data_IF_458393300068
#
_entry.id   IF_458393300068
#
_cell.length_a   1.000
_cell.length_b   1.000
_cell.length_c   1.000
_cell.angle_alpha   90.00
_cell.angle_beta   90.00
_cell.angle_gamma   90.00
#
_symmetry.space_group_name_H-M   'P 1'
#
loop_
_entity.id
_entity.type
_entity.pdbx_description
1 polymer ?
#
# COMPACT_ATOMS: atom_id res chain seq x y z
N UNK A 1 -37.25 53.11 25.95
CA UNK A 1 -37.05 51.55 25.22
C UNK A 1 -36.25 51.84 24.09
N UNK A 2 -35.18 51.57 24.17
CA UNK A 2 -34.01 51.21 23.14
C UNK A 2 -33.96 49.88 22.39
N UNK A 3 -33.48 50.33 21.04
CA UNK A 3 -33.70 49.56 20.09
C UNK A 3 -32.29 49.75 19.81
N UNK A 4 -31.72 47.83 20.40
CA UNK A 4 -30.37 48.06 20.05
C UNK A 4 -29.67 46.87 19.01
N UNK A 5 -29.11 47.57 17.56
CA UNK A 5 -28.53 47.07 16.86
C UNK A 5 -27.79 46.08 16.72
N UNK A 6 -28.23 44.63 16.43
CA UNK A 6 -27.35 43.58 16.40
C UNK A 6 -27.74 43.43 14.98
N UNK A 7 -26.42 43.99 13.95
CA UNK A 7 -26.63 43.38 13.01
C UNK A 7 -25.60 42.19 12.96
N UNK A 8 -25.85 40.98 13.13
CA UNK A 8 -25.62 39.78 12.48
C UNK A 8 -24.57 39.58 11.34
N UNK A 9 -23.78 39.70 10.88
CA UNK A 9 -23.24 40.00 9.21
C UNK A 9 -22.84 38.23 8.98
N UNK A 10 -23.89 37.47 8.30
CA UNK A 10 -23.28 36.07 7.99
C UNK A 10 -22.69 36.54 6.52
N UNK A 11 -20.99 36.07 6.79
CA UNK A 11 -20.06 36.50 6.01
C UNK A 11 -20.39 34.56 5.41
N UNK A 12 -21.51 34.21 4.61
CA UNK A 12 -21.91 33.19 3.56
C UNK A 12 -21.44 33.86 2.55
N UNK A 13 -19.90 33.66 2.29
CA UNK A 13 -18.96 33.14 0.98
C UNK A 13 -19.55 31.97 -0.03
N UNK A 14 -20.53 32.13 -0.71
CA UNK A 14 -21.19 31.15 -1.63
C UNK A 14 -20.23 30.29 -1.96
N UNK A 15 -19.70 29.21 -1.53
CA UNK A 15 -19.22 28.26 -2.56
C UNK A 15 -20.01 27.24 -3.18
N UNK A 16 -20.11 26.85 -4.68
CA UNK A 16 -20.74 26.54 -5.01
C UNK A 16 -20.48 24.95 -5.01
N UNK A 17 -22.08 24.57 -5.12
CA UNK A 17 -21.70 22.91 -4.50
C UNK A 17 -20.72 22.05 -5.35
N UNK A 18 -19.87 21.40 -4.53
CA UNK A 18 -18.75 20.08 -5.05
C UNK A 18 -18.53 19.54 -3.97
N UNK A 19 -18.68 18.08 -3.46
CA UNK A 19 -17.70 17.06 -3.34
C UNK A 19 -17.94 17.38 -1.20
N UNK A 20 -18.41 16.49 -1.14
CA UNK A 20 -18.25 16.07 0.80
C UNK A 20 -16.44 15.46 1.10
N UNK A 21 -15.95 16.27 1.19
CA UNK A 21 -14.55 16.01 1.40
C UNK A 21 -14.07 16.34 3.18
N UNK A 22 -14.75 15.66 3.63
CA UNK A 22 -14.63 15.71 5.06
C UNK A 22 -14.21 14.05 5.87
N UNK A 23 -12.28 13.49 5.29
CA UNK A 23 -12.06 12.79 6.97
C UNK A 23 -10.69 12.80 6.50
N UNK A 24 -9.68 13.51 7.42
CA UNK A 24 -8.54 13.07 7.30
C UNK A 24 -8.25 11.83 7.90
N UNK A 25 -7.48 10.72 7.23
CA UNK A 25 -6.78 9.76 8.20
C UNK A 25 -5.26 9.87 7.46
N UNK A 26 -4.73 9.84 7.74
CA UNK A 26 -2.89 10.13 6.93
C UNK A 26 -2.56 9.36 6.48
N UNK A 27 -1.67 9.46 5.76
CA UNK A 27 -0.43 8.16 4.84
C UNK A 27 0.52 9.54 5.00
N UNK A 28 1.60 9.67 5.74
CA UNK A 28 2.95 10.09 5.28
C UNK A 28 2.96 8.88 4.23
N UNK A 29 2.71 8.93 3.47
CA UNK A 29 3.67 8.03 2.11
C UNK A 29 5.30 8.55 2.68
N UNK A 30 5.75 7.94 3.72
CA UNK A 30 6.85 7.21 3.77
C UNK A 30 6.76 6.08 2.83
N UNK A 31 6.92 6.28 1.64
CA UNK A 31 7.15 5.29 0.26
C UNK A 31 8.67 4.63 0.97
N UNK A 32 8.38 3.54 2.11
CA UNK A 32 9.48 2.87 2.74
C UNK A 32 9.80 1.92 1.09
N UNK A 33 10.86 2.92 0.07
CA UNK A 33 10.57 2.16 -0.88
C UNK A 33 11.13 0.37 -0.80
N UNK A 34 10.23 -0.34 -1.36
CA UNK A 34 10.48 -1.57 -0.96
C UNK A 34 11.68 -2.33 -1.04
N UNK A 35 12.36 -3.28 -0.41
CA UNK A 35 13.52 -3.59 -0.19
C UNK A 35 14.19 -4.44 -1.36
N UNK A 36 12.95 -5.16 -1.49
CA UNK A 36 13.37 -6.27 -2.62
C UNK A 36 11.65 -6.32 -3.32
N UNK A 37 12.13 -6.57 -4.91
CA UNK A 37 10.99 -7.34 -5.85
C UNK A 37 11.47 -8.47 -5.96
N UNK A 38 10.55 -9.64 -5.93
CA UNK A 38 10.59 -10.71 -6.28
C UNK A 38 9.13 -10.79 -7.71
N UNK A 39 10.04 -11.35 -8.71
CA UNK A 39 9.20 -11.44 -9.74
C UNK A 39 9.18 -13.14 -9.55
N UNK A 40 7.76 -13.47 -9.84
CA UNK A 40 7.35 -14.99 -9.57
C UNK A 40 7.34 -15.46 -11.22
N UNK A 41 7.44 -16.74 -10.82
CA UNK A 41 7.71 -17.65 -12.38
C UNK A 41 6.41 -17.24 -13.05
N UNK A 42 6.51 -17.10 -14.22
CA UNK A 42 4.95 -16.97 -15.46
C UNK A 42 4.06 -18.34 -14.97
N UNK A 43 3.23 -18.19 -15.33
CA UNK A 43 1.97 -18.63 -14.72
C UNK A 43 2.01 -19.54 -13.73
N UNK A 44 2.32 -18.53 -12.28
CA UNK A 44 1.92 -19.03 -10.96
C UNK A 44 0.51 -19.03 -10.55
N UNK A 45 0.00 -20.38 -10.31
CA UNK A 45 -1.39 -20.83 -9.88
C UNK A 45 -1.37 -19.47 -8.71
N UNK A 46 -2.95 -19.05 -8.81
CA UNK A 46 -3.32 -17.87 -7.74
C UNK A 46 -3.40 -18.63 -6.15
N UNK A 47 -3.34 -19.85 -6.31
CA UNK A 47 -3.61 -19.97 -5.24
C UNK A 47 -2.16 -20.51 -4.27
N UNK A 48 -1.06 -20.25 -4.94
CA UNK A 48 0.13 -20.32 -4.77
C UNK A 48 0.75 -19.23 -4.18
N UNK A 49 0.52 -18.29 -4.92
CA UNK A 49 0.60 -16.78 -4.52
C UNK A 49 -0.04 -15.94 -3.29
N UNK A 50 -1.51 -16.69 -3.13
CA UNK A 50 -2.37 -16.68 -1.75
C UNK A 50 -1.40 -17.31 -0.95
N UNK A 51 -1.03 -18.66 -0.79
CA UNK A 51 0.09 -18.84 -0.13
C UNK A 51 1.31 -18.63 0.45
N UNK A 52 1.70 -17.76 -0.81
CA UNK A 52 2.82 -16.50 0.01
C UNK A 52 2.93 -15.64 0.73
N UNK A 53 1.61 -15.00 -0.19
CA UNK A 53 0.93 -13.63 1.04
C UNK A 53 0.22 -14.44 2.48
N UNK A 54 -0.11 -14.92 2.36
CA UNK A 54 -0.59 -16.22 3.96
C UNK A 54 0.55 -15.92 4.81
N UNK A 55 1.79 -16.95 4.10
CA UNK A 55 2.68 -16.97 4.83
C UNK A 55 3.25 -15.69 5.18
N UNK A 56 3.72 -14.56 4.45
CA UNK A 56 3.89 -13.22 4.62
C UNK A 56 3.09 -12.67 5.47
N UNK A 57 2.14 -12.76 5.87
CA UNK A 57 1.06 -12.25 6.63
C UNK A 57 1.27 -12.90 8.43
N UNK A 58 1.62 -14.32 8.54
CA UNK A 58 1.42 -14.84 9.59
C UNK A 58 2.75 -14.80 9.64
N UNK A 59 4.13 -14.73 9.18
CA UNK A 59 5.67 -14.95 9.47
C UNK A 59 6.08 -13.63 9.04
N UNK A 60 5.49 -12.38 8.26
CA UNK A 60 6.24 -11.57 7.94
C UNK A 60 6.14 -10.25 9.01
N UNK A 61 6.78 -9.48 9.31
CA UNK A 61 7.31 -8.42 9.79
C UNK A 61 6.84 -7.05 9.49
N UNK A 62 6.87 -7.30 7.87
CA UNK A 62 6.76 -5.79 6.89
C UNK A 62 5.54 -6.26 6.31
N UNK A 63 5.47 -5.43 5.49
CA UNK A 63 4.09 -5.27 4.47
C UNK A 63 4.63 -5.82 2.98
N UNK A 64 3.96 -6.74 2.25
CA UNK A 64 4.14 -7.10 1.43
C UNK A 64 3.01 -6.65 0.53
N UNK A 65 3.58 -6.34 -0.41
CA UNK A 65 2.21 -6.05 -1.87
C UNK A 65 2.46 -6.68 -2.90
N UNK A 66 1.35 -6.96 -3.56
CA UNK A 66 1.65 -7.71 -4.82
C UNK A 66 1.24 -7.00 -6.07
N UNK A 67 1.75 -6.88 -7.04
CA UNK A 67 1.59 -6.27 -7.97
C UNK A 67 1.70 -7.17 -9.82
N UNK A 68 0.25 -7.40 -10.01
CA UNK A 68 0.47 -8.28 -10.92
C UNK A 68 0.64 -7.88 -12.53
N UNK A 69 1.73 -7.26 -12.85
CA UNK A 69 2.35 -7.34 -14.71
C UNK A 69 1.75 -7.96 -15.57
N UNK A 70 0.29 -8.00 -15.98
CA UNK A 70 0.44 -8.64 -17.58
C UNK A 70 0.17 -10.25 -17.61
N UNK A 71 1.27 -11.17 -16.84
CA UNK A 71 1.43 -12.66 -17.00
C UNK A 71 2.02 -12.25 -15.30
N UNK A 72 3.07 -11.65 -14.95
CA UNK A 72 3.84 -11.86 -13.61
C UNK A 72 3.16 -10.98 -12.74
N UNK A 73 3.56 -11.98 -11.68
CA UNK A 73 3.39 -11.93 -10.36
C UNK A 73 4.32 -10.89 -9.73
N UNK A 74 4.87 -9.77 -9.07
CA UNK A 74 5.71 -8.91 -8.52
C UNK A 74 4.88 -9.50 -7.21
N UNK A 75 6.28 -9.76 -6.07
CA UNK A 75 6.02 -8.92 -4.73
C UNK A 75 7.27 -8.41 -4.75
N UNK A 76 6.33 -7.08 -3.69
CA UNK A 76 7.30 -6.06 -3.05
C UNK A 76 7.37 -6.27 -2.13
N UNK A 77 9.02 -6.17 -1.14
CA UNK A 77 8.35 -6.80 0.30
C UNK A 77 9.38 -5.54 0.76
N UNK A 78 9.25 -4.97 1.78
CA UNK A 78 9.51 -3.53 2.78
C UNK A 78 10.75 -4.14 3.32
N UNK A 79 10.54 -5.16 3.99
CA UNK A 79 11.28 -5.89 5.03
C UNK A 79 12.84 -6.89 4.30
N UNK A 80 13.58 -6.86 4.83
CA UNK A 80 14.74 -7.90 3.82
C UNK A 80 14.72 -9.15 4.85
N UNK A 81 14.69 -9.09 5.93
CA UNK A 81 14.01 -10.59 6.81
C UNK A 81 12.71 -11.37 6.00
N UNK A 82 11.96 -10.14 5.93
CA UNK A 82 10.72 -10.97 5.21
C UNK A 82 11.12 -11.73 3.67
N UNK A 83 11.87 -10.78 2.92
CA UNK A 83 12.59 -11.23 1.74
C UNK A 83 13.45 -12.31 1.67
N UNK A 84 14.48 -12.08 2.58
CA UNK A 84 14.86 -13.68 3.35
C UNK A 84 14.26 -14.81 3.46
N UNK A 85 13.30 -14.91 4.67
CA UNK A 85 12.15 -16.15 4.74
C UNK A 85 11.39 -16.08 3.66
N UNK A 86 11.00 -15.75 2.40
CA UNK A 86 10.61 -15.92 0.98
C UNK A 86 11.25 -16.68 0.19
N UNK A 87 12.69 -16.33 0.62
CA UNK A 87 13.78 -16.85 -0.48
C UNK A 87 14.03 -18.44 0.19
N UNK A 88 14.06 -18.11 1.53
CA UNK A 88 14.02 -19.92 2.16
C UNK A 88 13.40 -20.63 1.77
N UNK A 89 11.72 -20.55 1.99
CA UNK A 89 10.60 -21.25 1.95
C UNK A 89 10.46 -20.89 0.32
N UNK A 90 10.00 -20.18 -0.39
CA UNK A 90 9.34 -20.39 -1.49
C UNK A 90 10.44 -19.80 -3.25
N UNK A 91 12.25 -20.11 -3.25
CA UNK A 91 12.62 -19.78 -3.70
C UNK A 91 12.13 -20.51 -5.11
N UNK A 92 11.49 -21.74 -5.03
CA UNK A 92 11.13 -22.71 -6.19
C UNK A 92 10.52 -21.75 -7.58
N UNK A 93 9.51 -21.08 -6.86
CA UNK A 93 8.18 -20.10 -7.05
C UNK A 93 8.77 -18.71 -7.70
N UNK A 94 10.50 -18.59 -7.47
CA UNK A 94 10.92 -17.40 -7.66
C UNK A 94 11.53 -17.68 -9.06
N UNK A 95 11.51 -16.22 -9.94
CA UNK A 95 12.03 -16.38 -11.38
C UNK A 95 13.12 -15.28 -11.43
N UNK A 96 12.93 -14.27 -10.52
CA UNK A 96 14.31 -13.61 -10.38
C UNK A 96 13.99 -11.98 -9.19
N UNK A 97 14.96 -11.87 -8.73
CA UNK A 97 15.12 -10.58 -7.67
C UNK A 97 15.89 -9.40 -8.19
N UNK A 98 14.89 -8.38 -7.30
CA UNK A 98 15.61 -7.11 -7.86
C UNK A 98 16.03 -6.60 -6.39
N UNK A 99 16.91 -6.13 -5.67
CA UNK A 99 16.90 -5.16 -4.37
C UNK A 99 17.06 -3.79 -5.10
N UNK A 100 16.02 -3.46 -4.15
CA UNK A 100 15.74 -1.67 -4.68
C UNK A 100 16.54 -0.83 -3.05
N UNK A 101 17.56 -1.72 -2.36
CA UNK A 101 18.24 -1.03 -1.46
C UNK A 101 19.13 -0.33 -2.23
N UNK A 102 19.96 -0.48 -3.62
CA UNK A 102 21.26 -0.41 -3.77
C UNK A 102 21.12 0.94 -4.89
#
# INVERSE_FOLDING_TARGET
MAADKNRTIFSSVGIPHGTPETAEQPNGTDTIAPAEKFYLRKNINNARVSEILQYMRDFGHGRTAVEHDRQEVILHVEDLRDAELLKANFRDLIDGEVDLTR
#
